data_IF_017762187533
#
_entry.id   IF_017762187533
#
_cell.length_a   1.000
_cell.length_b   1.000
_cell.length_c   1.000
_cell.angle_alpha   90.00
_cell.angle_beta   90.00
_cell.angle_gamma   90.00
#
_symmetry.space_group_name_H-M   'P 1'
#
loop_
_entity.id
_entity.type
_entity.pdbx_description
1 polymer ?
2 non-polymer ?
3 non-polymer ?
4 non-polymer ?
5 water ?
#
# COMPACT_ATOMS: atom_id res chain seq x y z
N UNK A 2 -13.76 -16.75 -16.41
CA UNK A 2 -13.58 -15.57 -17.29
C UNK A 2 -14.63 -14.51 -16.91
N UNK A 3 -15.56 -14.21 -17.83
CA UNK A 3 -16.70 -13.32 -17.56
C UNK A 3 -16.32 -11.89 -17.15
N UNK A 4 -15.66 -11.70 -16.00
CA UNK A 4 -15.20 -10.35 -15.63
C UNK A 4 -14.17 -9.83 -16.63
N UNK A 5 -13.33 -10.70 -17.17
CA UNK A 5 -12.33 -10.25 -18.14
C UNK A 5 -13.01 -9.66 -19.38
N UNK A 6 -14.01 -10.35 -19.90
CA UNK A 6 -14.74 -9.84 -21.07
C UNK A 6 -15.37 -8.48 -20.79
N UNK A 7 -15.99 -8.32 -19.63
CA UNK A 7 -16.63 -7.08 -19.25
C UNK A 7 -15.60 -5.97 -19.05
N UNK A 8 -14.51 -6.29 -18.37
CA UNK A 8 -13.46 -5.31 -18.08
C UNK A 8 -12.77 -4.90 -19.37
N UNK A 9 -12.37 -5.88 -20.17
CA UNK A 9 -11.62 -5.61 -21.40
C UNK A 9 -12.43 -4.81 -22.42
N UNK A 10 -13.74 -5.05 -22.46
CA UNK A 10 -14.62 -4.40 -23.44
C UNK A 10 -14.85 -2.93 -23.11
N UNK A 11 -14.79 -2.57 -21.84
CA UNK A 11 -15.17 -1.23 -21.37
C UNK A 11 -14.27 -0.10 -21.88
N UNK A 12 -14.90 1.03 -22.18
CA UNK A 12 -14.19 2.26 -22.44
C UNK A 12 -13.77 2.77 -21.07
N UNK A 13 -12.50 3.11 -20.93
CA UNK A 13 -11.97 3.49 -19.63
C UNK A 13 -12.14 5.00 -19.46
N UNK A 14 -12.92 5.43 -18.44
CA UNK A 14 -13.11 6.87 -18.27
C UNK A 14 -11.81 7.58 -17.90
N UNK A 15 -11.79 8.89 -18.07
CA UNK A 15 -10.60 9.69 -17.84
C UNK A 15 -10.27 9.74 -16.35
N UNK A 16 -9.02 10.08 -16.04
CA UNK A 16 -8.59 10.27 -14.66
C UNK A 16 -9.43 11.36 -13.98
N UNK A 17 -9.70 12.43 -14.71
CA UNK A 17 -10.52 13.53 -14.17
C UNK A 17 -11.91 13.06 -13.76
N UNK A 18 -12.57 12.30 -14.63
CA UNK A 18 -13.89 11.73 -14.33
C UNK A 18 -13.84 10.81 -13.11
N UNK A 19 -12.81 9.98 -13.04
CA UNK A 19 -12.68 8.99 -11.96
C UNK A 19 -12.18 9.55 -10.63
N UNK A 20 -11.70 10.80 -10.64
CA UNK A 20 -11.24 11.53 -9.43
C UNK A 20 -9.99 10.92 -8.75
N UNK A 21 -9.27 10.08 -9.47
CA UNK A 21 -8.14 9.34 -8.90
C UNK A 21 -6.89 10.20 -8.65
N UNK A 22 -6.86 11.43 -9.16
CA UNK A 22 -5.78 12.37 -8.85
C UNK A 22 -5.95 13.04 -7.47
N UNK A 23 -7.15 12.93 -6.90
CA UNK A 23 -7.45 13.58 -5.63
C UNK A 23 -6.91 12.78 -4.44
N UNK A 24 -6.11 13.40 -3.58
CA UNK A 24 -5.68 12.72 -2.35
C UNK A 24 -6.85 12.27 -1.48
N UNK A 25 -7.97 13.00 -1.53
CA UNK A 25 -9.13 12.69 -0.66
C UNK A 25 -10.08 11.63 -1.26
N UNK A 26 -9.66 11.00 -2.35
CA UNK A 26 -10.43 9.97 -3.06
C UNK A 26 -10.99 8.89 -2.13
N UNK A 27 -12.22 8.45 -2.44
CA UNK A 27 -12.91 7.41 -1.72
C UNK A 27 -13.29 6.28 -2.68
N UNK A 28 -12.94 5.04 -2.32
CA UNK A 28 -13.35 3.87 -3.10
C UNK A 28 -14.75 3.36 -2.75
N UNK A 29 -15.28 3.78 -1.60
CA UNK A 29 -16.47 3.15 -1.01
C UNK A 29 -17.67 3.04 -1.96
N UNK A 30 -17.85 4.04 -2.82
CA UNK A 30 -19.02 4.11 -3.70
C UNK A 30 -18.83 3.36 -5.02
N UNK A 31 -17.64 2.80 -5.24
CA UNK A 31 -17.31 2.17 -6.52
C UNK A 31 -17.51 0.66 -6.47
N UNK A 32 -17.93 0.08 -7.59
CA UNK A 32 -17.99 -1.37 -7.75
C UNK A 32 -16.59 -1.93 -7.97
N UNK A 33 -16.44 -3.25 -7.82
CA UNK A 33 -15.18 -3.91 -8.15
C UNK A 33 -14.74 -3.58 -9.58
N UNK A 34 -15.68 -3.67 -10.53
CA UNK A 34 -15.40 -3.32 -11.93
C UNK A 34 -14.89 -1.88 -12.05
N UNK A 35 -15.52 -0.96 -11.32
CA UNK A 35 -15.10 0.44 -11.36
C UNK A 35 -13.68 0.64 -10.83
N UNK A 36 -13.33 -0.06 -9.76
CA UNK A 36 -11.95 0.01 -9.25
C UNK A 36 -10.95 -0.56 -10.27
N UNK A 37 -11.38 -1.58 -11.02
CA UNK A 37 -10.54 -2.16 -12.07
C UNK A 37 -10.31 -1.15 -13.19
N UNK A 38 -11.36 -0.45 -13.61
CA UNK A 38 -11.23 0.62 -14.59
C UNK A 38 -10.29 1.72 -14.10
N UNK A 39 -10.43 2.12 -12.85
CA UNK A 39 -9.52 3.09 -12.24
C UNK A 39 -8.06 2.64 -12.34
N UNK A 40 -7.82 1.36 -12.09
CA UNK A 40 -6.48 0.80 -12.13
C UNK A 40 -5.91 0.82 -13.55
N UNK A 41 -6.71 0.47 -14.54
CA UNK A 41 -6.26 0.61 -15.93
C UNK A 41 -5.86 2.07 -16.23
N UNK A 42 -6.66 3.02 -15.75
CA UNK A 42 -6.40 4.44 -15.96
C UNK A 42 -5.08 4.89 -15.33
N UNK A 43 -4.75 4.35 -14.16
CA UNK A 43 -3.46 4.66 -13.51
C UNK A 43 -2.29 4.24 -14.38
N UNK A 44 -2.35 3.01 -14.91
CA UNK A 44 -1.29 2.52 -15.81
C UNK A 44 -1.18 3.42 -17.04
N UNK A 45 -2.33 3.71 -17.62
CA UNK A 45 -2.42 4.48 -18.86
C UNK A 45 -1.85 5.89 -18.68
N UNK A 46 -2.28 6.59 -17.63
CA UNK A 46 -1.89 7.98 -17.43
C UNK A 46 -0.51 8.18 -16.81
N UNK A 47 0.11 7.09 -16.37
CA UNK A 47 1.53 7.11 -15.99
C UNK A 47 2.46 6.64 -17.12
N UNK A 48 1.93 6.59 -18.35
CA UNK A 48 2.76 6.32 -19.53
C UNK A 48 3.41 4.95 -19.43
N UNK A 49 2.67 3.96 -18.92
CA UNK A 49 3.19 2.60 -18.71
C UNK A 49 2.73 1.62 -19.81
N UNK A 50 1.55 1.85 -20.37
CA UNK A 50 0.95 0.88 -21.29
C UNK A 50 1.67 0.84 -22.63
N UNK A 51 1.71 1.98 -23.33
CA UNK A 51 2.41 2.07 -24.62
C UNK A 51 3.93 1.97 -24.43
N UNK A 52 4.45 2.63 -23.39
CA UNK A 52 5.89 2.61 -23.08
C UNK A 52 6.46 1.18 -22.99
N UNK A 53 5.75 0.28 -22.32
CA UNK A 53 6.24 -1.09 -22.12
C UNK A 53 5.45 -2.12 -22.92
N UNK A 54 4.69 -1.63 -23.90
CA UNK A 54 3.96 -2.43 -24.86
C UNK A 54 3.03 -3.47 -24.21
N UNK A 55 2.31 -3.05 -23.18
CA UNK A 55 1.34 -3.92 -22.53
C UNK A 55 0.11 -4.11 -23.41
N UNK A 56 -0.27 -5.37 -23.62
CA UNK A 56 -1.50 -5.72 -24.32
C UNK A 56 -2.68 -5.47 -23.40
N UNK A 57 -3.74 -4.85 -23.95
CA UNK A 57 -4.90 -4.49 -23.15
C UNK A 57 -5.51 -5.67 -22.39
N UNK A 58 -5.67 -6.79 -23.10
CA UNK A 58 -6.30 -7.97 -22.54
C UNK A 58 -5.45 -8.56 -21.42
N UNK A 59 -4.13 -8.50 -21.59
CA UNK A 59 -3.18 -9.01 -20.60
C UNK A 59 -3.20 -8.15 -19.34
N UNK A 60 -3.21 -6.83 -19.51
CA UNK A 60 -3.28 -5.91 -18.38
C UNK A 60 -4.57 -6.11 -17.59
N UNK A 61 -5.68 -6.21 -18.31
CA UNK A 61 -6.97 -6.49 -17.71
C UNK A 61 -6.93 -7.80 -16.94
N UNK A 62 -6.35 -8.84 -17.54
CA UNK A 62 -6.30 -10.15 -16.87
C UNK A 62 -5.48 -10.06 -15.60
N UNK A 63 -4.33 -9.39 -15.69
CA UNK A 63 -3.43 -9.23 -14.54
C UNK A 63 -4.14 -8.50 -13.39
N UNK A 64 -4.80 -7.38 -13.70
CA UNK A 64 -5.53 -6.62 -12.69
C UNK A 64 -6.56 -7.49 -11.98
N UNK A 65 -7.31 -8.27 -12.76
CA UNK A 65 -8.32 -9.16 -12.20
C UNK A 65 -7.68 -10.27 -11.34
N UNK A 66 -6.54 -10.79 -11.79
CA UNK A 66 -5.80 -11.80 -11.01
C UNK A 66 -5.34 -11.25 -9.66
N UNK A 67 -4.80 -10.03 -9.69
CA UNK A 67 -4.39 -9.36 -8.46
C UNK A 67 -5.58 -9.18 -7.52
N UNK A 68 -6.67 -8.62 -8.04
CA UNK A 68 -7.89 -8.44 -7.23
C UNK A 68 -8.35 -9.77 -6.62
N UNK A 69 -8.39 -10.82 -7.44
CA UNK A 69 -8.86 -12.15 -7.01
C UNK A 69 -8.01 -12.74 -5.89
N UNK A 70 -6.71 -12.44 -5.89
CA UNK A 70 -5.81 -13.07 -4.93
C UNK A 70 -5.68 -12.33 -3.59
N UNK A 71 -6.53 -11.33 -3.37
CA UNK A 71 -6.78 -10.80 -2.03
C UNK A 71 -7.93 -11.59 -1.42
N UNK A 72 -7.88 -11.78 -0.11
CA UNK A 72 -8.96 -12.49 0.57
C UNK A 72 -10.06 -11.51 0.95
N UNK A 73 -11.19 -11.58 0.25
CA UNK A 73 -12.25 -10.56 0.39
C UNK A 73 -12.84 -10.51 1.80
N UNK A 74 -12.79 -11.62 2.52
CA UNK A 74 -13.36 -11.66 3.87
C UNK A 74 -12.41 -11.20 4.98
N UNK A 75 -11.15 -10.92 4.63
CA UNK A 75 -10.23 -10.27 5.58
C UNK A 75 -10.67 -8.79 5.63
N UNK A 76 -10.83 -8.24 6.83
CA UNK A 76 -11.59 -6.99 7.02
C UNK A 76 -10.93 -5.76 6.40
N UNK A 77 -9.62 -5.65 6.55
CA UNK A 77 -8.87 -4.52 6.06
C UNK A 77 -7.93 -4.88 4.90
N UNK A 78 -7.10 -5.92 5.08
CA UNK A 78 -6.09 -6.28 4.06
C UNK A 78 -6.72 -7.10 2.94
N UNK A 79 -7.55 -6.41 2.16
CA UNK A 79 -8.23 -7.00 1.01
C UNK A 79 -7.99 -6.11 -0.20
N UNK A 80 -8.63 -6.43 -1.32
CA UNK A 80 -8.37 -5.69 -2.55
C UNK A 80 -8.51 -4.17 -2.39
N UNK A 81 -9.52 -3.70 -1.63
CA UNK A 81 -9.77 -2.26 -1.55
C UNK A 81 -8.59 -1.51 -0.90
N UNK A 82 -7.90 -2.15 0.04
CA UNK A 82 -6.71 -1.52 0.65
C UNK A 82 -5.58 -1.41 -0.38
N UNK A 83 -5.39 -2.47 -1.18
CA UNK A 83 -4.34 -2.46 -2.21
C UNK A 83 -4.64 -1.42 -3.28
N UNK A 84 -5.89 -1.41 -3.73
CA UNK A 84 -6.38 -0.41 -4.66
C UNK A 84 -6.17 1.01 -4.14
N UNK A 85 -6.53 1.24 -2.87
CA UNK A 85 -6.38 2.58 -2.27
C UNK A 85 -4.94 2.99 -2.14
N UNK A 86 -4.08 2.02 -1.86
CA UNK A 86 -2.65 2.25 -1.79
C UNK A 86 -2.10 2.68 -3.16
N UNK A 87 -2.54 1.99 -4.22
CA UNK A 87 -2.16 2.35 -5.59
C UNK A 87 -2.73 3.71 -5.97
N UNK A 88 -3.95 3.99 -5.54
CA UNK A 88 -4.56 5.31 -5.80
C UNK A 88 -3.76 6.45 -5.18
N UNK A 89 -3.33 6.24 -3.93
CA UNK A 89 -2.50 7.25 -3.28
C UNK A 89 -1.18 7.41 -4.00
N UNK A 90 -0.59 6.30 -4.45
CA UNK A 90 0.62 6.36 -5.27
C UNK A 90 0.40 7.22 -6.51
N UNK A 91 -0.66 6.92 -7.25
CA UNK A 91 -1.01 7.72 -8.43
C UNK A 91 -1.16 9.21 -8.10
N UNK A 92 -1.91 9.50 -7.03
CA UNK A 92 -2.12 10.89 -6.60
C UNK A 92 -0.80 11.56 -6.22
N UNK A 93 0.05 10.84 -5.49
CA UNK A 93 1.36 11.37 -5.08
C UNK A 93 2.24 11.69 -6.30
N UNK A 94 2.24 10.79 -7.28
CA UNK A 94 3.02 10.98 -8.50
C UNK A 94 2.48 12.16 -9.31
N UNK A 95 1.15 12.32 -9.33
CA UNK A 95 0.51 13.36 -10.13
C UNK A 95 0.36 14.67 -9.35
N UNK A 96 -0.64 14.75 -8.48
CA UNK A 96 -0.89 15.95 -7.69
C UNK A 96 0.29 16.33 -6.79
N UNK A 97 0.94 15.31 -6.23
CA UNK A 97 2.09 15.50 -5.34
C UNK A 97 3.38 15.77 -6.09
N UNK A 98 3.36 15.65 -7.41
CA UNK A 98 4.48 16.00 -8.28
C UNK A 98 5.74 15.17 -8.04
N UNK A 99 5.55 13.92 -7.64
CA UNK A 99 6.69 13.01 -7.46
C UNK A 99 7.11 12.37 -8.80
N UNK A 100 6.22 12.30 -9.78
CA UNK A 100 6.48 11.58 -11.03
C UNK A 100 7.80 11.99 -11.68
N UNK A 101 7.99 13.28 -11.87
CA UNK A 101 9.20 13.77 -12.57
C UNK A 101 10.51 13.55 -11.82
N UNK A 102 10.44 13.16 -10.55
CA UNK A 102 11.63 12.84 -9.75
C UNK A 102 12.12 11.39 -9.91
N UNK A 103 11.33 10.57 -10.59
CA UNK A 103 11.60 9.12 -10.67
C UNK A 103 11.78 8.68 -12.12
N UNK A 104 12.42 7.53 -12.30
CA UNK A 104 12.57 6.92 -13.63
C UNK A 104 11.28 6.22 -14.04
N UNK A 105 11.15 5.92 -15.34
CA UNK A 105 9.98 5.17 -15.84
C UNK A 105 9.85 3.80 -15.17
N UNK A 106 10.98 3.13 -14.99
CA UNK A 106 11.02 1.80 -14.35
C UNK A 106 10.60 1.87 -12.89
N UNK A 107 11.04 2.90 -12.19
CA UNK A 107 10.65 3.11 -10.80
C UNK A 107 9.14 3.31 -10.70
N UNK A 108 8.56 4.09 -11.61
CA UNK A 108 7.11 4.33 -11.61
C UNK A 108 6.36 3.03 -11.90
N UNK A 109 6.82 2.29 -12.90
CA UNK A 109 6.26 1.00 -13.23
C UNK A 109 6.27 0.06 -12.01
N UNK A 110 7.42 -0.01 -11.33
CA UNK A 110 7.60 -0.92 -10.18
C UNK A 110 6.73 -0.50 -9.00
N UNK A 111 6.66 0.80 -8.75
CA UNK A 111 5.88 1.31 -7.62
C UNK A 111 4.39 1.02 -7.78
N UNK A 112 3.85 1.20 -8.99
CA UNK A 112 2.43 0.96 -9.21
C UNK A 112 2.11 -0.54 -9.07
N UNK A 113 2.93 -1.39 -9.65
CA UNK A 113 2.77 -2.85 -9.51
C UNK A 113 2.92 -3.27 -8.05
N UNK A 114 3.93 -2.72 -7.39
CA UNK A 114 4.19 -3.02 -5.98
C UNK A 114 3.01 -2.60 -5.10
N UNK A 115 2.52 -1.38 -5.29
CA UNK A 115 1.37 -0.88 -4.51
C UNK A 115 0.16 -1.84 -4.62
N UNK A 116 -0.16 -2.25 -5.84
CA UNK A 116 -1.31 -3.13 -6.09
C UNK A 116 -1.10 -4.53 -5.52
N UNK A 117 0.16 -4.97 -5.53
CA UNK A 117 0.52 -6.34 -5.14
C UNK A 117 1.01 -6.52 -3.71
N UNK A 118 1.18 -5.42 -2.99
CA UNK A 118 2.00 -5.46 -1.76
C UNK A 118 1.43 -6.25 -0.58
N UNK A 119 0.12 -6.54 -0.56
CA UNK A 119 -0.49 -7.36 0.51
C UNK A 119 -1.15 -8.63 -0.02
N UNK A 120 -0.75 -9.09 -1.20
CA UNK A 120 -1.40 -10.23 -1.86
C UNK A 120 -1.51 -11.46 -0.95
N UNK A 121 -2.70 -12.07 -0.92
CA UNK A 121 -2.98 -13.25 -0.10
C UNK A 121 -2.74 -13.04 1.41
N UNK A 122 -2.95 -11.82 1.89
CA UNK A 122 -2.81 -11.52 3.31
C UNK A 122 -3.80 -12.37 4.13
N UNK A 123 -3.30 -13.10 5.13
CA UNK A 123 -4.17 -13.96 5.97
C UNK A 123 -4.97 -13.25 7.05
N UNK A 124 -4.78 -11.94 7.21
CA UNK A 124 -5.46 -11.15 8.22
C UNK A 124 -4.89 -11.27 9.62
N UNK A 125 -3.66 -11.76 9.72
CA UNK A 125 -2.92 -11.84 10.98
C UNK A 125 -1.49 -11.34 10.74
N UNK A 126 -0.82 -10.97 11.82
CA UNK A 126 0.46 -10.28 11.77
C UNK A 126 1.64 -11.23 11.63
N UNK A 127 2.81 -10.68 11.34
CA UNK A 127 4.05 -11.44 11.29
C UNK A 127 4.31 -12.18 12.60
N UNK A 128 4.09 -11.45 13.69
CA UNK A 128 4.28 -12.00 15.03
C UNK A 128 3.38 -13.23 15.23
N UNK A 129 2.12 -13.13 14.81
CA UNK A 129 1.18 -14.26 14.91
C UNK A 129 1.67 -15.47 14.10
N UNK A 130 2.14 -15.21 12.87
CA UNK A 130 2.64 -16.28 12.01
C UNK A 130 3.85 -16.98 12.65
N UNK A 131 4.71 -16.19 13.29
CA UNK A 131 5.88 -16.73 13.98
C UNK A 131 5.43 -17.61 15.15
N UNK A 132 4.48 -17.08 15.92
CA UNK A 132 4.02 -17.75 17.13
C UNK A 132 3.16 -18.98 16.90
N UNK A 133 2.56 -19.10 15.71
CA UNK A 133 1.74 -20.26 15.34
C UNK A 133 2.48 -21.18 14.36
N UNK A 134 3.81 -21.05 14.35
CA UNK A 134 4.69 -21.99 13.67
C UNK A 134 4.41 -22.07 12.17
N UNK A 135 4.16 -20.91 11.57
CA UNK A 135 3.90 -20.83 10.15
C UNK A 135 5.10 -21.32 9.36
N UNK A 136 4.82 -22.14 8.36
CA UNK A 136 5.78 -22.59 7.38
C UNK A 136 6.48 -21.41 6.70
N UNK A 137 5.73 -20.32 6.49
CA UNK A 137 6.27 -19.09 5.92
C UNK A 137 7.34 -18.47 6.81
N UNK A 138 7.09 -18.46 8.12
CA UNK A 138 8.06 -17.89 9.07
C UNK A 138 9.35 -18.69 9.06
N UNK A 139 9.22 -20.01 8.93
CA UNK A 139 10.35 -20.92 8.86
C UNK A 139 11.12 -20.64 7.57
N UNK A 140 10.41 -20.60 6.45
CA UNK A 140 10.97 -20.31 5.13
C UNK A 140 11.77 -19.00 5.12
N UNK A 141 11.25 -17.97 5.79
CA UNK A 141 11.82 -16.62 5.69
C UNK A 141 12.54 -16.17 6.98
N UNK A 142 12.93 -17.15 7.81
CA UNK A 142 13.60 -16.94 9.10
C UNK A 142 13.06 -15.77 9.92
N UNK A 143 11.73 -15.71 10.01
CA UNK A 143 11.01 -14.74 10.85
C UNK A 143 11.18 -13.28 10.45
N UNK A 144 11.72 -13.03 9.25
CA UNK A 144 12.01 -11.67 8.82
C UNK A 144 11.04 -11.28 7.71
N UNK A 145 10.24 -10.25 7.97
CA UNK A 145 9.26 -9.73 6.99
C UNK A 145 8.53 -10.88 6.32
N UNK A 146 7.98 -11.76 7.16
CA UNK A 146 7.39 -13.01 6.70
C UNK A 146 6.24 -12.79 5.71
N UNK A 147 5.24 -12.02 6.13
CA UNK A 147 4.12 -11.67 5.27
C UNK A 147 4.58 -11.07 3.95
N UNK A 148 5.54 -10.15 4.04
CA UNK A 148 5.95 -9.35 2.89
C UNK A 148 6.75 -10.18 1.87
N UNK A 149 7.53 -11.13 2.36
CA UNK A 149 8.12 -12.13 1.47
C UNK A 149 7.04 -12.94 0.78
N UNK A 150 5.97 -13.28 1.49
CA UNK A 150 4.85 -14.00 0.87
C UNK A 150 4.15 -13.16 -0.19
N UNK A 151 3.94 -11.88 0.10
CA UNK A 151 3.28 -10.98 -0.85
C UNK A 151 4.12 -10.84 -2.11
N UNK A 152 5.44 -10.76 -1.94
CA UNK A 152 6.36 -10.73 -3.09
C UNK A 152 6.31 -12.04 -3.90
N UNK A 153 6.27 -13.18 -3.22
CA UNK A 153 6.12 -14.50 -3.88
C UNK A 153 4.90 -14.53 -4.76
N UNK A 154 3.79 -14.07 -4.19
CA UNK A 154 2.52 -14.02 -4.90
C UNK A 154 2.57 -13.04 -6.06
N UNK A 155 3.20 -11.89 -5.85
CA UNK A 155 3.39 -10.90 -6.91
C UNK A 155 4.08 -11.51 -8.14
N UNK A 156 5.20 -12.17 -7.90
CA UNK A 156 5.95 -12.89 -8.93
C UNK A 156 5.09 -13.94 -9.64
N UNK A 157 4.40 -14.74 -8.85
CA UNK A 157 3.56 -15.81 -9.38
C UNK A 157 2.53 -15.29 -10.40
N UNK A 158 1.89 -14.17 -10.09
CA UNK A 158 0.88 -13.59 -10.98
C UNK A 158 1.55 -12.98 -12.22
N UNK A 159 2.68 -12.30 -12.02
CA UNK A 159 3.45 -11.73 -13.12
C UNK A 159 3.93 -12.79 -14.12
N UNK A 160 4.15 -14.01 -13.65
CA UNK A 160 4.59 -15.12 -14.49
C UNK A 160 3.46 -15.99 -15.00
N UNK A 161 2.25 -15.74 -14.53
CA UNK A 161 1.09 -16.53 -14.94
C UNK A 161 0.76 -16.32 -16.41
N UNK A 162 0.53 -17.42 -17.15
CA UNK A 162 0.11 -17.28 -18.55
C UNK A 162 -1.04 -16.28 -18.72
N UNK A 163 -0.90 -15.38 -19.69
CA UNK A 163 -1.94 -14.39 -19.98
C UNK A 163 -1.90 -13.14 -19.10
N UNK A 164 -1.05 -13.16 -18.07
CA UNK A 164 -0.95 -12.06 -17.09
C UNK A 164 0.39 -11.31 -17.12
N UNK A 165 1.22 -11.63 -18.11
CA UNK A 165 2.63 -11.23 -18.08
C UNK A 165 2.83 -9.79 -18.59
N UNK A 166 2.42 -8.82 -17.77
CA UNK A 166 2.49 -7.41 -18.14
C UNK A 166 3.92 -6.84 -18.26
N UNK A 167 4.91 -7.58 -17.78
CA UNK A 167 6.31 -7.18 -17.94
C UNK A 167 7.03 -7.95 -19.06
N UNK A 168 6.30 -8.72 -19.85
CA UNK A 168 6.90 -9.54 -20.92
C UNK A 168 7.56 -8.68 -22.00
N UNK A 169 7.15 -7.41 -22.11
CA UNK A 169 7.70 -6.50 -23.11
C UNK A 169 9.03 -5.86 -22.75
N UNK A 170 9.44 -5.96 -21.50
CA UNK A 170 10.68 -5.32 -21.05
C UNK A 170 11.91 -6.05 -21.58
N UNK A 171 12.96 -5.29 -21.85
CA UNK A 171 14.26 -5.88 -22.18
C UNK A 171 14.80 -6.60 -20.95
N UNK A 172 15.81 -7.44 -21.18
CA UNK A 172 16.36 -8.24 -20.10
C UNK A 172 16.87 -7.36 -18.95
N UNK A 173 17.56 -6.27 -19.27
CA UNK A 173 18.10 -5.38 -18.24
C UNK A 173 17.02 -4.54 -17.54
N UNK A 174 16.04 -4.06 -18.29
CA UNK A 174 14.93 -3.31 -17.68
C UNK A 174 14.10 -4.23 -16.77
N UNK A 175 13.93 -5.48 -17.19
CA UNK A 175 13.18 -6.46 -16.39
C UNK A 175 13.88 -6.70 -15.05
N UNK A 176 15.18 -6.99 -15.10
CA UNK A 176 16.00 -7.15 -13.90
C UNK A 176 15.87 -5.97 -12.95
N UNK A 177 16.01 -4.75 -13.50
CA UNK A 177 15.97 -3.53 -12.69
C UNK A 177 14.62 -3.40 -12.00
N UNK A 178 13.56 -3.62 -12.77
CA UNK A 178 12.20 -3.47 -12.28
C UNK A 178 11.87 -4.46 -11.18
N UNK A 179 12.20 -5.73 -11.39
CA UNK A 179 11.91 -6.75 -10.37
C UNK A 179 12.60 -6.46 -9.04
N UNK A 180 13.82 -5.93 -9.10
CA UNK A 180 14.56 -5.56 -7.90
C UNK A 180 13.86 -4.41 -7.15
N UNK A 181 13.38 -3.41 -7.88
CA UNK A 181 12.62 -2.30 -7.27
C UNK A 181 11.31 -2.80 -6.64
N UNK A 182 10.60 -3.69 -7.34
CA UNK A 182 9.36 -4.28 -6.82
C UNK A 182 9.60 -5.00 -5.49
N UNK A 183 10.60 -5.88 -5.44
CA UNK A 183 10.97 -6.57 -4.20
C UNK A 183 11.19 -5.60 -3.06
N UNK A 184 12.04 -4.60 -3.26
CA UNK A 184 12.35 -3.63 -2.21
C UNK A 184 11.12 -2.85 -1.78
N UNK A 185 10.28 -2.47 -2.76
CA UNK A 185 9.06 -1.71 -2.49
C UNK A 185 8.08 -2.51 -1.64
N UNK A 186 7.87 -3.78 -1.99
CA UNK A 186 6.95 -4.63 -1.24
C UNK A 186 7.49 -4.90 0.15
N UNK A 187 8.78 -5.23 0.25
CA UNK A 187 9.40 -5.47 1.55
C UNK A 187 9.33 -4.25 2.46
N UNK A 188 9.48 -3.06 1.87
CA UNK A 188 9.41 -1.78 2.59
C UNK A 188 8.11 -1.59 3.38
N UNK A 189 7.03 -2.24 2.93
CA UNK A 189 5.73 -2.07 3.58
C UNK A 189 5.61 -2.80 4.91
N UNK A 190 6.63 -3.57 5.29
CA UNK A 190 6.75 -4.08 6.66
C UNK A 190 7.03 -2.90 7.58
N UNK A 191 6.05 -2.55 8.43
CA UNK A 191 6.24 -1.43 9.34
C UNK A 191 7.50 -1.55 10.21
N UNK A 192 7.91 -2.79 10.48
CA UNK A 192 9.16 -3.05 11.18
C UNK A 192 10.37 -2.47 10.43
N UNK A 193 10.37 -2.62 9.11
CA UNK A 193 11.44 -2.09 8.26
C UNK A 193 11.38 -0.56 8.17
N UNK A 194 10.17 -0.01 8.16
CA UNK A 194 10.00 1.44 8.17
C UNK A 194 10.63 2.04 9.43
N UNK A 195 10.27 1.49 10.59
CA UNK A 195 10.80 1.97 11.86
C UNK A 195 12.32 1.83 11.91
N UNK A 196 12.85 0.74 11.35
CA UNK A 196 14.29 0.50 11.30
C UNK A 196 15.06 1.51 10.43
N UNK A 197 14.46 1.89 9.31
CA UNK A 197 15.18 2.65 8.28
C UNK A 197 14.86 4.14 8.25
N UNK A 198 13.75 4.56 8.86
CA UNK A 198 13.28 5.94 8.71
C UNK A 198 14.21 6.96 9.36
N UNK A 199 14.91 6.53 10.41
CA UNK A 199 15.86 7.40 11.12
C UNK A 199 16.88 8.00 10.16
N UNK A 200 17.44 7.14 9.31
CA UNK A 200 18.40 7.58 8.30
C UNK A 200 17.80 8.65 7.40
N UNK A 201 16.58 8.40 6.92
CA UNK A 201 15.86 9.32 6.04
C UNK A 201 15.62 10.67 6.71
N UNK A 202 15.09 10.66 7.93
CA UNK A 202 14.82 11.89 8.66
C UNK A 202 16.11 12.67 8.94
N UNK A 203 17.19 11.95 9.25
CA UNK A 203 18.49 12.55 9.57
C UNK A 203 19.08 13.26 8.35
N UNK A 204 19.04 12.57 7.21
CA UNK A 204 19.51 13.15 5.96
C UNK A 204 18.79 14.47 5.66
N UNK A 205 17.48 14.47 5.82
CA UNK A 205 16.69 15.67 5.58
C UNK A 205 17.03 16.76 6.60
N UNK A 206 17.13 16.39 7.87
CA UNK A 206 17.43 17.35 8.93
C UNK A 206 18.81 18.01 8.72
N UNK A 207 19.75 17.24 8.19
CA UNK A 207 21.12 17.72 7.98
C UNK A 207 21.33 18.33 6.58
N UNK A 208 20.25 18.48 5.82
CA UNK A 208 20.30 18.98 4.45
C UNK A 208 21.30 18.16 3.62
N UNK A 209 21.26 16.84 3.80
CA UNK A 209 22.13 15.93 3.08
C UNK A 209 21.36 15.08 2.09
N UNK A 210 20.02 15.20 2.07
CA UNK A 210 19.21 14.28 1.28
C UNK A 210 19.38 14.55 -0.21
N UNK A 211 19.70 13.49 -0.96
CA UNK A 211 20.06 13.58 -2.37
C UNK A 211 19.44 12.44 -3.15
N UNK A 212 18.39 12.74 -3.91
CA UNK A 212 17.73 11.71 -4.73
C UNK A 212 18.61 11.10 -5.82
N UNK A 213 19.70 11.78 -6.20
CA UNK A 213 20.64 11.23 -7.20
C UNK A 213 21.53 10.12 -6.65
N UNK A 214 21.63 10.02 -5.33
CA UNK A 214 22.33 8.89 -4.73
C UNK A 214 21.41 7.68 -4.79
N UNK A 215 21.86 6.59 -5.45
CA UNK A 215 21.06 5.37 -5.57
C UNK A 215 20.49 4.84 -4.26
N UNK A 216 21.29 4.83 -3.20
CA UNK A 216 20.82 4.34 -1.92
C UNK A 216 19.71 5.23 -1.33
N UNK A 217 19.88 6.54 -1.45
CA UNK A 217 18.91 7.48 -0.91
C UNK A 217 17.62 7.47 -1.72
N UNK A 218 17.74 7.25 -3.03
CA UNK A 218 16.58 7.02 -3.90
C UNK A 218 15.75 5.82 -3.45
N UNK A 219 16.41 4.69 -3.20
CA UNK A 219 15.66 3.51 -2.78
C UNK A 219 15.10 3.68 -1.37
N UNK A 220 15.84 4.36 -0.49
CA UNK A 220 15.32 4.74 0.82
C UNK A 220 14.04 5.59 0.66
N UNK A 221 14.07 6.59 -0.22
CA UNK A 221 12.88 7.40 -0.48
C UNK A 221 11.70 6.58 -1.00
N UNK A 222 11.97 5.67 -1.95
CA UNK A 222 10.93 4.80 -2.49
C UNK A 222 10.29 3.95 -1.40
N UNK A 223 11.09 3.48 -0.43
CA UNK A 223 10.56 2.70 0.70
C UNK A 223 9.62 3.54 1.55
N UNK A 224 10.01 4.78 1.80
CA UNK A 224 9.21 5.71 2.62
C UNK A 224 7.92 6.09 1.89
N UNK A 225 8.03 6.32 0.58
CA UNK A 225 6.85 6.61 -0.25
C UNK A 225 5.86 5.45 -0.22
N UNK A 226 6.36 4.22 -0.29
CA UNK A 226 5.51 3.04 -0.16
C UNK A 226 4.72 3.04 1.16
N UNK A 227 5.42 3.31 2.26
CA UNK A 227 4.77 3.39 3.58
C UNK A 227 3.71 4.49 3.63
N UNK A 228 4.04 5.66 3.05
CA UNK A 228 3.13 6.79 3.02
C UNK A 228 1.82 6.42 2.33
N UNK A 229 1.94 5.69 1.21
CA UNK A 229 0.77 5.22 0.47
C UNK A 229 0.03 4.10 1.22
N UNK A 230 0.79 3.20 1.84
CA UNK A 230 0.22 2.07 2.58
C UNK A 230 -0.66 2.59 3.73
N UNK A 231 -0.22 3.68 4.36
CA UNK A 231 -0.95 4.26 5.49
C UNK A 231 -1.94 5.37 5.10
N UNK A 232 -2.21 5.52 3.80
CA UNK A 232 -2.95 6.66 3.26
C UNK A 232 -4.31 6.92 3.92
N UNK A 233 -5.00 5.86 4.36
CA UNK A 233 -6.31 6.02 4.97
C UNK A 233 -6.28 6.97 6.17
N UNK A 234 -5.14 7.02 6.87
CA UNK A 234 -4.97 7.91 8.02
C UNK A 234 -5.01 9.40 7.66
N UNK A 235 -4.87 9.71 6.37
CA UNK A 235 -4.88 11.09 5.87
C UNK A 235 -6.22 11.52 5.27
N UNK A 236 -7.16 10.58 5.14
CA UNK A 236 -8.43 10.84 4.43
C UNK A 236 -9.39 11.68 5.26
N UNK A 237 -10.40 12.29 4.60
CA UNK A 237 -11.46 12.99 5.33
C UNK A 237 -12.01 12.12 6.44
N UNK A 238 -12.36 12.74 7.56
CA UNK A 238 -12.70 12.00 8.78
C UNK A 238 -13.65 10.82 8.59
N UNK A 239 -14.75 11.00 7.84
CA UNK A 239 -15.70 9.88 7.67
C UNK A 239 -15.12 8.67 6.94
N UNK A 240 -14.25 8.94 5.97
CA UNK A 240 -13.56 7.89 5.23
C UNK A 240 -12.54 7.21 6.16
N UNK A 241 -11.71 8.00 6.81
CA UNK A 241 -10.72 7.46 7.75
C UNK A 241 -11.37 6.68 8.90
N UNK A 242 -12.46 7.20 9.45
CA UNK A 242 -13.15 6.53 10.56
C UNK A 242 -13.70 5.18 10.13
N UNK A 243 -14.29 5.11 8.94
CA UNK A 243 -14.78 3.85 8.41
C UNK A 243 -13.65 2.83 8.23
N UNK A 244 -12.53 3.26 7.65
CA UNK A 244 -11.41 2.35 7.41
C UNK A 244 -10.73 1.96 8.73
N UNK A 245 -10.65 2.89 9.68
CA UNK A 245 -10.14 2.60 11.02
C UNK A 245 -10.92 1.46 11.68
N UNK A 246 -12.24 1.40 11.44
CA UNK A 246 -13.07 0.32 11.96
C UNK A 246 -12.71 -1.05 11.38
N UNK A 247 -12.36 -1.07 10.09
CA UNK A 247 -11.89 -2.28 9.43
C UNK A 247 -10.56 -2.75 10.03
N UNK A 248 -9.65 -1.79 10.24
CA UNK A 248 -8.34 -2.09 10.83
C UNK A 248 -8.52 -2.75 12.19
N UNK A 249 -9.37 -2.13 13.02
CA UNK A 249 -9.65 -2.65 14.35
C UNK A 249 -10.34 -4.01 14.29
N UNK A 250 -11.30 -4.16 13.37
CA UNK A 250 -11.99 -5.44 13.20
C UNK A 250 -10.99 -6.57 12.95
N UNK A 251 -10.06 -6.34 12.03
CA UNK A 251 -9.04 -7.33 11.71
C UNK A 251 -8.12 -7.62 12.89
N UNK A 252 -7.64 -6.57 13.55
CA UNK A 252 -6.81 -6.75 14.74
C UNK A 252 -7.53 -7.52 15.85
N UNK A 253 -8.81 -7.21 16.09
CA UNK A 253 -9.55 -7.91 17.14
C UNK A 253 -9.81 -9.36 16.75
N UNK A 254 -9.98 -9.62 15.46
CA UNK A 254 -10.13 -10.98 14.98
C UNK A 254 -8.88 -11.80 15.30
N UNK A 255 -7.70 -11.22 15.05
CA UNK A 255 -6.44 -11.87 15.45
C UNK A 255 -6.39 -12.15 16.94
N UNK A 256 -6.77 -11.17 17.75
CA UNK A 256 -6.84 -11.34 19.20
C UNK A 256 -7.69 -12.52 19.63
N UNK A 257 -8.85 -12.70 18.98
CA UNK A 257 -9.69 -13.88 19.20
C UNK A 257 -8.89 -15.16 18.95
N UNK A 258 -8.16 -15.20 17.83
CA UNK A 258 -7.34 -16.35 17.45
C UNK A 258 -6.23 -16.58 18.47
N UNK A 259 -5.61 -15.50 18.94
CA UNK A 259 -4.54 -15.58 19.94
C UNK A 259 -5.02 -16.18 21.25
N UNK A 260 -6.22 -15.79 21.70
CA UNK A 260 -6.78 -16.37 22.92
C UNK A 260 -6.98 -17.87 22.75
N UNK A 261 -7.49 -18.26 21.59
CA UNK A 261 -7.82 -19.67 21.36
C UNK A 261 -6.59 -20.49 21.05
N UNK A 262 -5.74 -20.01 20.16
CA UNK A 262 -4.61 -20.80 19.65
C UNK A 262 -3.37 -20.73 20.53
N UNK A 263 -3.18 -19.60 21.21
CA UNK A 263 -1.98 -19.39 22.02
C UNK A 263 -2.24 -19.30 23.52
N UNK A 264 -3.52 -19.23 23.90
CA UNK A 264 -3.92 -19.06 25.29
C UNK A 264 -3.26 -17.86 25.96
N UNK A 265 -3.19 -16.76 25.21
CA UNK A 265 -2.62 -15.51 25.72
C UNK A 265 -3.67 -14.42 25.72
N UNK A 266 -3.53 -13.46 26.63
CA UNK A 266 -4.33 -12.25 26.58
C UNK A 266 -3.74 -11.37 25.49
N UNK A 267 -4.57 -10.94 24.53
CA UNK A 267 -3.99 -10.08 23.50
C UNK A 267 -3.57 -8.72 24.06
N UNK A 268 -2.64 -8.07 23.36
CA UNK A 268 -2.31 -6.68 23.66
C UNK A 268 -3.54 -5.84 23.37
N UNK A 269 -3.56 -4.61 23.89
CA UNK A 269 -4.72 -3.71 23.70
C UNK A 269 -5.13 -3.61 22.24
N UNK A 270 -4.15 -3.46 21.36
CA UNK A 270 -4.40 -3.33 19.92
C UNK A 270 -5.26 -4.48 19.39
N UNK A 271 -5.03 -5.68 19.91
CA UNK A 271 -5.71 -6.88 19.44
C UNK A 271 -6.83 -7.33 20.38
N UNK A 272 -7.16 -6.52 21.39
CA UNK A 272 -8.11 -6.91 22.43
C UNK A 272 -9.46 -6.17 22.34
N UNK A 273 -10.43 -6.83 21.73
CA UNK A 273 -11.79 -6.32 21.57
C UNK A 273 -12.41 -5.85 22.89
N UNK A 274 -12.09 -6.55 23.97
CA UNK A 274 -12.61 -6.20 25.30
C UNK A 274 -12.14 -4.81 25.74
N UNK A 275 -10.97 -4.41 25.24
CA UNK A 275 -10.38 -3.11 25.54
C UNK A 275 -10.49 -2.16 24.35
N UNK A 276 -11.55 -2.29 23.56
CA UNK A 276 -11.75 -1.43 22.39
C UNK A 276 -11.84 0.05 22.75
N UNK A 277 -12.13 0.34 24.01
CA UNK A 277 -12.10 1.73 24.50
C UNK A 277 -10.76 2.43 24.29
N UNK A 278 -9.70 1.67 24.07
CA UNK A 278 -8.36 2.23 23.83
C UNK A 278 -8.14 2.76 22.41
N UNK A 279 -9.07 2.52 21.49
CA UNK A 279 -8.86 2.87 20.08
C UNK A 279 -8.48 4.35 19.85
N UNK A 280 -9.27 5.31 20.38
CA UNK A 280 -8.89 6.71 20.16
C UNK A 280 -7.49 7.08 20.65
N UNK A 281 -7.13 6.64 21.85
CA UNK A 281 -5.79 6.91 22.37
C UNK A 281 -4.70 6.23 21.54
N UNK A 282 -4.98 5.02 21.05
CA UNK A 282 -4.02 4.28 20.21
C UNK A 282 -3.88 4.94 18.85
N UNK A 283 -4.98 5.47 18.31
CA UNK A 283 -4.94 6.17 17.03
C UNK A 283 -4.07 7.43 17.14
N UNK A 284 -4.27 8.19 18.21
CA UNK A 284 -3.44 9.38 18.46
C UNK A 284 -1.96 9.00 18.59
N UNK A 285 -1.69 7.95 19.34
CA UNK A 285 -0.32 7.49 19.59
C UNK A 285 0.36 7.03 18.31
N UNK A 286 -0.39 6.33 17.47
CA UNK A 286 0.08 5.86 16.17
C UNK A 286 0.34 7.02 15.19
N UNK A 287 -0.59 7.98 15.13
CA UNK A 287 -0.38 9.16 14.29
C UNK A 287 0.89 9.92 14.72
N UNK A 288 1.06 10.09 16.02
CA UNK A 288 2.27 10.74 16.54
C UNK A 288 3.55 9.94 16.27
N UNK A 289 3.52 8.65 16.55
CA UNK A 289 4.73 7.81 16.53
C UNK A 289 5.18 7.42 15.14
N UNK A 290 4.22 7.15 14.25
CA UNK A 290 4.48 6.55 12.94
C UNK A 290 4.17 7.49 11.77
N UNK A 291 3.06 8.21 11.85
CA UNK A 291 2.51 8.91 10.67
C UNK A 291 3.02 10.32 10.42
N UNK A 292 2.92 11.20 11.42
CA UNK A 292 3.23 12.63 11.22
C UNK A 292 4.61 12.91 10.63
N UNK A 293 5.63 12.26 11.19
CA UNK A 293 7.00 12.48 10.73
C UNK A 293 7.19 12.09 9.27
N UNK A 294 6.47 11.04 8.85
CA UNK A 294 6.56 10.55 7.48
C UNK A 294 5.92 11.55 6.50
N UNK A 295 4.70 12.00 6.79
CA UNK A 295 4.01 12.93 5.88
C UNK A 295 4.67 14.31 5.91
N UNK A 296 5.27 14.66 7.05
CA UNK A 296 6.09 15.88 7.14
C UNK A 296 7.31 15.80 6.22
N UNK A 297 8.02 14.67 6.30
CA UNK A 297 9.19 14.43 5.47
C UNK A 297 8.85 14.40 3.98
N UNK A 298 7.74 13.74 3.62
CA UNK A 298 7.32 13.68 2.23
C UNK A 298 7.00 15.08 1.69
N UNK A 299 6.36 15.91 2.51
CA UNK A 299 6.03 17.29 2.14
C UNK A 299 7.31 18.11 1.96
N UNK A 300 8.34 17.83 2.77
CA UNK A 300 9.65 18.46 2.59
C UNK A 300 10.22 18.14 1.21
N UNK A 301 10.08 16.88 0.79
CA UNK A 301 10.59 16.42 -0.50
C UNK A 301 9.77 17.03 -1.64
N UNK A 302 8.45 17.07 -1.49
CA UNK A 302 7.57 17.76 -2.45
C UNK A 302 6.42 18.45 -1.72
N UNK A 303 6.44 19.77 -1.69
CA UNK A 303 5.42 20.58 -1.03
C UNK A 303 3.99 20.20 -1.44
N UNK A 304 3.82 19.79 -2.69
CA UNK A 304 2.50 19.42 -3.21
C UNK A 304 1.90 18.17 -2.56
N UNK A 305 2.70 17.45 -1.76
CA UNK A 305 2.17 16.33 -0.96
C UNK A 305 1.57 16.80 0.39
N UNK A 306 1.59 18.11 0.66
CA UNK A 306 1.02 18.67 1.90
C UNK A 306 -0.39 18.18 2.28
N UNK A 307 -1.32 18.03 1.30
CA UNK A 307 -2.66 17.57 1.66
C UNK A 307 -2.71 16.27 2.48
N UNK A 308 -1.73 15.38 2.30
CA UNK A 308 -1.65 14.16 3.11
C UNK A 308 -1.35 14.52 4.57
N UNK A 309 -0.38 15.41 4.76
CA UNK A 309 -0.05 15.93 6.10
C UNK A 309 -1.25 16.65 6.73
N UNK A 310 -1.89 17.54 5.97
CA UNK A 310 -3.06 18.30 6.43
C UNK A 310 -4.14 17.34 6.93
N UNK A 311 -4.48 16.36 6.08
CA UNK A 311 -5.48 15.34 6.43
C UNK A 311 -5.14 14.51 7.65
N UNK A 312 -3.89 14.13 7.77
CA UNK A 312 -3.41 13.40 8.94
C UNK A 312 -3.58 14.23 10.22
N UNK A 313 -3.19 15.50 10.16
CA UNK A 313 -3.29 16.36 11.33
C UNK A 313 -4.75 16.58 11.73
N UNK A 314 -5.63 16.73 10.74
CA UNK A 314 -7.06 16.87 11.01
C UNK A 314 -7.62 15.63 11.71
N UNK A 315 -7.19 14.45 11.28
CA UNK A 315 -7.63 13.20 11.93
C UNK A 315 -7.08 13.06 13.34
N UNK A 316 -5.86 13.50 13.57
CA UNK A 316 -5.30 13.48 14.91
C UNK A 316 -6.15 14.32 15.86
N UNK A 317 -6.54 15.50 15.43
CA UNK A 317 -7.39 16.39 16.24
C UNK A 317 -8.71 15.69 16.61
N UNK A 318 -9.33 15.05 15.62
CA UNK A 318 -10.60 14.35 15.81
C UNK A 318 -10.47 13.20 16.80
N UNK A 319 -9.45 12.36 16.63
CA UNK A 319 -9.21 11.25 17.57
C UNK A 319 -8.90 11.76 18.99
N UNK A 320 -8.05 12.78 19.09
CA UNK A 320 -7.70 13.34 20.41
C UNK A 320 -8.93 13.89 21.16
N UNK A 321 -9.86 14.46 20.40
CA UNK A 321 -11.11 14.95 21.00
C UNK A 321 -11.92 13.80 21.59
N UNK A 322 -11.90 12.64 20.92
CA UNK A 322 -12.56 11.45 21.44
C UNK A 322 -11.83 10.86 22.63
N UNK A 323 -10.50 10.93 22.61
CA UNK A 323 -9.67 10.30 23.63
C UNK A 323 -9.66 11.05 24.96
N UNK A 324 -9.79 12.37 24.94
CA UNK A 324 -9.53 13.17 26.13
C UNK A 324 -10.78 13.49 26.94
#
# INVERSE_FOLDING_TARGET
>A
ETRELQSLAAAVVPSAQTLKITDFSFSDFELSDLETALCTIRMFTDLNLVQNFQMKHEVLCRWILSVKKNYRKNVAYHNWRHAFNTAQCMFAALKAGKIQNKLTDLEILALLIAALSHDLDHPGVSNQFLINTNSELALMYNDESVLEHHHFDQCLMILNSPGNQILSGLSIEEYKTTLKIIKQAILATDLALYIKRRGEFFELIRKNQFNLEDPHEKELFLAMLMTACDLSAITKPWPIQQRIAELVATEFFDQGDRERKELNIEPTDLMNREKKNKIPSMQVGFIDAICLQLYEALTHVSEDCFPLLDGCRKNRQKWQALAE
#
